data_IF_305776633788
#
_entry.id   IF_305776633788
#
_cell.length_a   1.000
_cell.length_b   1.000
_cell.length_c   1.000
_cell.angle_alpha   90.00
_cell.angle_beta   90.00
_cell.angle_gamma   90.00
#
_symmetry.space_group_name_H-M   'P 1'
#
loop_
_entity.id
_entity.type
_entity.pdbx_description
1 polymer ?
#
# COMPACT_ATOMS: atom_id res chain seq x y z
N UNK A 1 9.68 28.18 -8.46
CA UNK A 1 9.24 26.97 -8.81
C UNK A 1 9.15 25.96 -7.39
N UNK A 2 7.72 25.63 -7.11
CA UNK A 2 7.37 24.88 -5.93
C UNK A 2 8.05 23.46 -6.17
N UNK A 3 9.17 23.12 -5.48
CA UNK A 3 9.55 22.23 -5.18
C UNK A 3 8.48 20.61 -4.71
N UNK A 4 7.38 20.22 -5.31
CA UNK A 4 6.81 19.44 -5.07
C UNK A 4 7.38 18.08 -3.88
N UNK A 5 6.94 17.93 -2.30
CA UNK A 5 7.26 17.03 -1.90
C UNK A 5 7.23 15.58 -2.19
N UNK A 6 8.43 15.09 -2.76
CA UNK A 6 8.07 13.84 -3.52
C UNK A 6 8.19 12.91 -2.17
N UNK A 7 6.41 12.05 -2.36
CA UNK A 7 6.18 11.57 -1.26
C UNK A 7 6.74 10.50 -0.87
N UNK A 8 7.51 9.90 -0.03
CA UNK A 8 8.97 9.20 0.12
C UNK A 8 7.78 7.45 0.69
N UNK A 9 8.02 6.52 -0.44
CA UNK A 9 7.29 5.23 -0.62
C UNK A 9 8.17 4.33 -0.48
N UNK A 10 7.94 3.11 0.85
CA UNK A 10 8.99 2.38 0.98
C UNK A 10 8.17 0.98 1.04
N UNK A 11 8.18 -0.17 0.37
CA UNK A 11 7.75 -1.52 0.44
C UNK A 11 8.03 -1.97 1.79
N UNK A 12 7.32 -2.68 2.57
CA UNK A 12 7.80 -3.30 3.68
C UNK A 12 7.19 -4.66 3.24
N UNK A 13 6.48 -5.41 2.52
CA UNK A 13 5.94 -6.78 2.39
C UNK A 13 4.57 -6.85 0.81
N UNK A 14 5.11 -8.15 0.50
CA UNK A 14 4.79 -8.46 -0.68
C UNK A 14 3.78 -9.69 -0.18
N UNK A 15 2.54 -10.46 -0.66
CA UNK A 15 2.20 -11.22 -0.87
C UNK A 15 1.76 -11.60 -2.28
N UNK A 16 1.80 -12.71 -2.61
CA UNK A 16 1.59 -13.27 -3.82
C UNK A 16 0.07 -13.91 -3.81
N UNK A 17 -0.99 -13.28 -4.50
CA UNK A 17 -2.50 -13.75 -4.94
C UNK A 17 -2.64 -14.44 -6.18
N UNK A 18 -1.92 -14.16 -7.08
CA UNK A 18 -1.82 -14.97 -8.49
C UNK A 18 -0.49 -14.95 -9.53
N UNK A 19 -0.59 -15.33 -10.64
CA UNK A 19 0.19 -15.00 -11.08
C UNK A 19 0.50 -14.09 -12.02
N UNK A 20 -0.36 -13.26 -11.78
CA UNK A 20 -0.45 -11.75 -12.27
C UNK A 20 -0.63 -10.98 -11.16
N UNK A 21 -0.66 -11.39 -10.36
CA UNK A 21 -1.62 -10.17 -9.18
C UNK A 21 -0.66 -10.43 -7.78
N UNK A 22 -0.07 -9.46 -6.76
CA UNK A 22 0.29 -9.43 -5.69
C UNK A 22 -0.31 -8.12 -4.51
N UNK A 23 -0.48 -8.98 -3.50
CA UNK A 23 -1.24 -7.52 -2.45
C UNK A 23 0.76 -7.22 -1.90
N UNK A 24 0.67 -5.76 -2.36
CA UNK A 24 1.87 -4.98 -1.45
C UNK A 24 1.35 -4.09 -0.21
N UNK A 25 2.33 -4.64 0.46
CA UNK A 25 1.99 -2.97 1.43
C UNK A 25 3.73 -2.33 1.60
N UNK A 26 2.98 -0.88 1.89
CA UNK A 26 3.81 -0.32 1.85
C UNK A 26 3.70 0.80 2.86
N UNK A 27 5.08 1.51 3.72
CA UNK A 27 5.11 2.82 3.97
C UNK A 27 5.15 4.11 3.50
N UNK A 28 4.13 5.19 3.65
CA UNK A 28 4.10 6.37 3.00
C UNK A 28 4.43 7.28 3.72
N UNK A 29 5.56 8.00 3.57
CA UNK A 29 5.93 8.95 4.81
C UNK A 29 6.43 8.31 5.85
N UNK A 30 6.19 7.28 5.93
CA UNK A 30 6.23 6.82 7.48
C UNK A 30 4.91 7.15 8.48
N UNK A 31 3.98 7.15 7.61
CA UNK A 31 2.64 7.74 8.55
C UNK A 31 1.64 7.24 8.10
N UNK A 32 1.65 6.35 6.92
CA UNK A 32 -0.12 5.86 6.41
C UNK A 32 0.78 4.05 5.87
N UNK A 33 -0.21 3.50 5.99
CA UNK A 33 0.33 1.94 5.80
C UNK A 33 -0.80 1.44 4.13
N UNK A 34 0.03 1.27 3.38
CA UNK A 34 -1.09 1.25 2.24
C UNK A 34 -0.84 0.01 1.51
N UNK A 35 -1.96 -0.61 1.49
CA UNK A 35 -2.50 -2.39 1.25
C UNK A 35 -2.83 -2.06 -0.09
N UNK A 36 -1.86 -2.37 -1.21
CA UNK A 36 -2.28 -2.50 -2.45
C UNK A 36 -2.33 -3.25 -3.86
N UNK A 37 -2.93 -3.78 -4.84
CA UNK A 37 -3.14 -4.88 -5.73
C UNK A 37 -1.93 -4.32 -6.91
N UNK A 38 -0.82 -5.15 -6.87
CA UNK A 38 0.06 -4.86 -8.00
C UNK A 38 -0.08 -5.73 -8.34
N UNK A 39 -0.02 -5.11 -10.16
CA UNK A 39 -0.32 -6.36 -11.63
C UNK A 39 0.92 -6.13 -11.96
N UNK A 40 1.19 -7.55 -12.72
CA UNK A 40 2.64 -7.63 -13.81
C UNK A 40 1.55 -8.64 -14.56
N UNK A 41 1.62 -8.04 -15.55
CA UNK A 41 1.01 -8.77 -17.01
C UNK A 41 1.75 -7.88 -18.21
N UNK A 42 1.60 -8.16 -19.50
CA UNK A 42 2.27 -8.34 -20.99
C UNK A 42 1.91 -6.55 -20.63
N UNK A 43 0.87 -6.07 -20.48
CA UNK A 43 0.08 -4.85 -20.88
C UNK A 43 0.45 -3.58 -19.86
N UNK A 44 1.01 -4.36 -19.08
CA UNK A 44 0.74 -3.09 -17.51
C UNK A 44 1.78 -3.92 -16.45
N UNK A 45 2.18 -3.10 -15.44
CA UNK A 45 3.15 -3.63 -14.57
C UNK A 45 2.62 -2.07 -13.55
N UNK A 46 2.39 -2.39 -12.42
CA UNK A 46 2.20 -1.53 -11.78
C UNK A 46 1.34 -1.61 -10.24
N UNK A 47 0.75 -0.30 -9.49
CA UNK A 47 0.24 -0.74 -8.41
C UNK A 47 -1.15 -0.38 -9.16
N UNK A 48 -1.91 -0.86 -8.59
CA UNK A 48 -3.63 -0.71 -9.28
C UNK A 48 -4.59 0.20 -7.98
N UNK A 49 -5.71 0.86 -9.00
CA UNK A 49 -6.08 1.57 -7.70
C UNK A 49 -7.33 0.44 -6.72
N UNK A 50 -7.10 -0.39 -6.63
CA UNK A 50 -7.65 -1.53 -5.77
C UNK A 50 -6.95 -1.47 -4.56
N UNK A 51 -6.97 -0.65 -3.52
CA UNK A 51 -6.53 -1.40 -2.27
C UNK A 51 -6.90 -0.06 -1.45
N UNK A 52 -6.56 -0.36 0.09
CA UNK A 52 -6.76 0.56 1.13
C UNK A 52 -5.51 1.18 1.97
N UNK A 53 -5.80 2.42 2.61
CA UNK A 53 -4.78 2.89 2.97
C UNK A 53 -5.32 3.51 4.79
N UNK A 54 -4.47 3.09 5.55
CA UNK A 54 -4.48 3.83 6.92
C UNK A 54 -3.71 4.61 7.31
N UNK A 55 -4.44 5.51 8.20
CA UNK A 55 -3.78 6.54 8.38
C UNK A 55 -3.07 6.27 9.76
N UNK A 56 -1.77 6.06 10.44
CA UNK A 56 -1.36 5.41 11.38
C UNK A 56 -1.91 6.60 12.58
N UNK A 57 -1.94 8.00 12.15
CA UNK A 57 -2.35 8.93 13.36
C UNK A 57 -3.26 8.82 13.99
N UNK A 58 -4.59 8.31 13.30
CA UNK A 58 -5.74 8.14 13.89
C UNK A 58 -6.61 7.31 14.22
N UNK A 59 -5.53 5.86 14.88
CA UNK A 59 -5.54 4.68 15.09
C UNK A 59 -6.93 3.64 14.12
N UNK A 60 -6.85 4.08 13.05
CA UNK A 60 -7.34 3.29 12.39
C UNK A 60 -6.76 1.41 12.10
N UNK A 61 -5.19 1.75 12.12
CA UNK A 61 -4.59 0.53 11.86
C UNK A 61 -4.71 0.29 12.94
N UNK A 62 -4.81 0.15 14.01
CA UNK A 62 -5.05 -0.26 15.83
C UNK A 62 -6.66 -1.01 15.42
N UNK A 63 -7.71 0.06 15.24
CA UNK A 63 -9.10 -0.53 15.14
C UNK A 63 -9.10 -1.40 13.64
N UNK A 64 -8.37 -1.63 12.78
CA UNK A 64 -8.89 -2.54 12.37
C UNK A 64 -7.50 -4.17 12.63
N UNK A 65 -6.65 -4.01 13.60
CA UNK A 65 -6.13 -5.25 14.30
C UNK A 65 -7.53 -5.61 15.04
N UNK A 66 -7.92 -5.06 15.72
CA UNK A 66 -9.34 -5.89 16.58
C UNK A 66 -10.66 -6.37 15.57
N UNK A 67 -10.25 -6.34 14.27
CA UNK A 67 -11.35 -6.83 13.49
C UNK A 67 -10.64 -8.05 13.08
N UNK A 68 -9.50 -8.43 12.98
CA UNK A 68 -8.82 -9.91 12.74
C UNK A 68 -8.53 -10.57 13.55
N UNK A 69 -8.47 -10.14 15.31
CA UNK A 69 -8.47 -10.90 15.92
C UNK A 69 -9.72 -12.04 16.57
#
# INVERSE_FOLDING_TARGET
MNKTKQTEQKEIGRIRLSDTQDLVASLVDNEKLDLRIFVKSDSYTGATKRGVRFYMFDDNWDEFKKLID
#
